data_IF_951224841901
#
_entry.id   IF_951224841901
#
_cell.length_a   1.000
_cell.length_b   1.000
_cell.length_c   1.000
_cell.angle_alpha   90.00
_cell.angle_beta   90.00
_cell.angle_gamma   90.00
#
_symmetry.space_group_name_H-M   'P 1'
#
loop_
_entity.id
_entity.type
_entity.pdbx_description
1 polymer ?
#
# COMPACT_ATOMS: atom_id res chain seq x y z
N UNK A 1 26.85 15.50 47.32
CA UNK A 1 25.77 15.63 47.62
C UNK A 1 25.39 16.20 45.91
N UNK A 2 26.42 16.78 45.33
CA UNK A 2 26.22 17.23 43.87
C UNK A 2 26.06 16.00 42.30
N UNK A 3 27.11 15.24 42.58
CA UNK A 3 27.80 13.94 41.30
C UNK A 3 26.42 13.37 41.66
N UNK A 4 25.65 13.30 42.63
CA UNK A 4 24.31 12.24 42.86
C UNK A 4 23.13 12.35 42.04
N UNK A 5 22.36 13.81 41.92
CA UNK A 5 21.48 14.18 41.67
C UNK A 5 21.58 13.78 40.06
N UNK A 6 22.75 14.57 39.63
CA UNK A 6 22.91 14.50 37.81
C UNK A 6 23.04 13.20 37.22
N UNK A 7 23.73 12.40 38.46
CA UNK A 7 23.35 10.56 37.79
C UNK A 7 22.14 10.24 37.70
N UNK A 8 21.49 10.36 38.48
CA UNK A 8 19.91 9.95 38.56
C UNK A 8 18.94 10.30 37.73
N UNK A 9 19.04 12.18 37.59
CA UNK A 9 18.36 12.40 36.06
C UNK A 9 18.65 11.92 35.13
N UNK A 10 20.15 11.47 34.81
CA UNK A 10 20.64 11.26 33.70
C UNK A 10 19.85 9.81 32.89
N UNK A 11 19.71 8.83 33.97
CA UNK A 11 19.37 7.37 34.63
C UNK A 11 17.56 7.43 34.02
N UNK A 12 16.97 8.37 34.83
CA UNK A 12 15.21 9.00 34.17
C UNK A 12 15.14 9.59 33.11
N UNK A 13 15.80 10.11 32.81
CA UNK A 13 15.77 10.88 31.11
C UNK A 13 16.13 9.45 30.07
N UNK A 14 17.46 9.24 30.74
CA UNK A 14 17.32 7.44 29.46
C UNK A 14 16.54 6.38 29.80
N UNK A 15 15.65 6.20 30.57
CA UNK A 15 14.62 5.37 30.72
C UNK A 15 13.32 5.96 30.41
N UNK A 16 13.18 7.39 30.04
CA UNK A 16 12.00 7.85 29.28
C UNK A 16 11.97 8.10 28.03
N UNK A 17 13.51 8.13 27.44
CA UNK A 17 14.14 7.78 25.99
C UNK A 17 13.64 6.79 25.70
N UNK A 18 14.05 5.41 26.54
CA UNK A 18 13.95 4.21 26.13
C UNK A 18 12.62 3.92 26.15
N UNK A 19 11.77 4.17 26.88
CA UNK A 19 9.99 4.11 27.08
C UNK A 19 9.35 4.29 26.19
N UNK A 20 9.89 5.28 24.98
CA UNK A 20 8.97 6.26 24.07
C UNK A 20 9.93 5.95 22.99
N UNK A 21 10.89 4.86 22.77
CA UNK A 21 11.24 4.06 21.99
C UNK A 21 10.54 3.03 21.82
N UNK A 22 10.27 2.76 22.90
CA UNK A 22 9.70 1.43 22.64
C UNK A 22 7.70 1.08 22.56
N UNK A 23 7.25 2.44 21.99
CA UNK A 23 6.19 2.90 21.97
C UNK A 23 5.90 3.03 20.18
N UNK A 24 7.36 2.84 19.60
CA UNK A 24 7.40 3.41 18.45
C UNK A 24 7.37 2.14 17.56
N UNK A 25 6.79 1.61 16.45
CA UNK A 25 7.13 0.71 15.49
C UNK A 25 8.07 1.23 14.76
N UNK A 26 9.14 -0.62 14.01
CA UNK A 26 10.06 -0.33 13.76
C UNK A 26 9.43 0.63 12.27
N UNK A 27 8.84 0.14 11.62
CA UNK A 27 7.55 0.48 10.43
C UNK A 27 6.40 0.86 10.36
N UNK A 28 5.95 1.88 10.15
CA UNK A 28 4.74 2.54 10.14
C UNK A 28 3.87 2.57 8.90
N UNK A 29 3.12 1.91 8.22
CA UNK A 29 2.51 2.23 7.27
C UNK A 29 1.22 3.32 6.96
N UNK A 30 1.26 4.31 5.95
CA UNK A 30 0.13 5.08 5.81
C UNK A 30 -1.17 4.59 4.24
N UNK A 31 -1.94 3.91 4.97
CA UNK A 31 -2.43 3.75 3.17
C UNK A 31 -3.79 4.91 2.95
N UNK A 32 -3.97 4.91 2.07
CA UNK A 32 -5.32 5.41 1.11
C UNK A 32 -5.82 5.23 0.19
N UNK A 33 -7.42 5.18 0.74
CA UNK A 33 -8.15 4.42 0.13
C UNK A 33 -8.36 5.38 -1.64
N UNK A 34 -9.61 4.54 -1.67
CA UNK A 34 -9.89 5.09 -3.20
C UNK A 34 -11.05 5.86 -3.42
N UNK A 35 -12.19 6.50 -4.21
CA UNK A 35 -13.09 7.27 -4.07
C UNK A 35 -13.92 6.51 -3.92
N UNK A 36 -15.03 7.03 -3.06
CA UNK A 36 -16.18 6.12 -2.48
C UNK A 36 -16.15 5.15 -1.95
N UNK A 37 -15.06 5.15 -1.13
CA UNK A 37 -14.81 3.66 -0.33
C UNK A 37 -15.46 4.32 1.28
N UNK A 38 -15.34 3.65 1.97
CA UNK A 38 -15.97 3.72 3.47
C UNK A 38 -14.28 4.26 4.02
N UNK A 39 -14.61 5.27 5.06
CA UNK A 39 -12.98 5.20 5.94
C UNK A 39 -12.43 3.95 6.37
N UNK A 40 -11.17 3.83 6.02
CA UNK A 40 -10.00 2.76 5.91
C UNK A 40 -9.22 2.85 5.03
N UNK A 41 -8.88 2.00 4.63
CA UNK A 41 -7.81 1.10 3.50
C UNK A 41 -7.94 1.08 2.13
N UNK A 42 -9.34 0.89 1.96
CA UNK A 42 -9.78 0.50 0.93
C UNK A 42 -8.96 -0.67 -0.10
N UNK A 43 -9.05 -0.67 -1.30
CA UNK A 43 -8.02 -1.97 -2.07
C UNK A 43 -6.80 -1.58 -1.99
N UNK A 44 -6.16 -0.22 -1.32
CA UNK A 44 -4.82 -0.43 -0.55
C UNK A 44 -4.67 -1.44 0.52
N UNK A 45 -5.75 -1.94 1.09
CA UNK A 45 -5.58 -2.64 2.66
C UNK A 45 -4.85 -3.82 1.99
N UNK A 46 -5.32 -4.89 1.37
CA UNK A 46 -4.30 -6.26 0.40
C UNK A 46 -2.88 -5.86 0.86
N UNK A 47 -2.33 -5.12 0.17
CA UNK A 47 -0.80 -4.57 0.07
C UNK A 47 -0.43 -4.35 1.17
N UNK A 48 -0.92 -3.72 1.95
CA UNK A 48 -0.87 -3.42 3.70
C UNK A 48 -0.79 -4.41 4.58
N UNK A 49 -1.59 -5.38 4.39
CA UNK A 49 -1.53 -7.19 4.61
C UNK A 49 -1.05 -7.99 4.48
N UNK A 50 -0.05 -7.77 3.25
CA UNK A 50 1.04 -8.09 2.66
C UNK A 50 2.33 -8.07 3.50
N UNK A 51 2.19 -6.34 3.18
CA UNK A 51 3.84 -5.64 4.13
C UNK A 51 3.57 -6.39 5.61
N UNK A 52 2.74 -5.88 6.15
CA UNK A 52 2.26 -6.69 7.73
C UNK A 52 2.94 -8.26 8.25
N UNK A 53 2.57 -9.00 7.46
CA UNK A 53 2.73 -10.19 7.22
C UNK A 53 4.52 -10.24 7.06
N UNK A 54 5.27 -9.97 6.01
CA UNK A 54 6.71 -9.84 6.01
C UNK A 54 7.12 -9.34 7.13
N UNK A 55 6.64 -8.00 7.67
CA UNK A 55 7.60 -7.10 8.62
C UNK A 55 6.60 -7.32 9.70
N UNK A 56 7.24 -8.29 11.24
CA UNK A 56 6.57 -8.51 12.11
C UNK A 56 6.90 -7.56 12.95
N UNK A 57 5.52 -6.89 13.75
CA UNK A 57 5.43 -5.67 14.38
C UNK A 57 5.66 -4.11 13.55
N UNK A 58 5.31 -4.13 12.23
CA UNK A 58 4.67 -3.09 11.34
C UNK A 58 3.71 -2.61 12.09
N UNK A 59 3.12 -1.62 12.35
CA UNK A 59 1.71 -1.05 12.01
C UNK A 59 1.08 -0.33 10.92
N UNK A 60 -0.35 0.12 10.64
CA UNK A 60 -0.41 0.96 9.52
C UNK A 60 -1.73 1.29 10.20
N UNK A 61 -1.96 3.07 9.69
CA UNK A 61 -2.97 3.76 9.66
C UNK A 61 -3.70 4.22 8.45
N UNK A 62 -4.69 4.19 8.80
CA UNK A 62 -5.63 5.52 7.32
C UNK A 62 -5.37 6.54 6.91
N UNK A 63 -5.35 6.91 6.03
CA UNK A 63 -5.40 8.63 5.92
C UNK A 63 -6.86 8.99 5.63
N UNK A 64 -7.09 9.76 6.85
CA UNK A 64 -8.43 10.18 7.04
C UNK A 64 -8.82 11.81 6.28
N UNK A 65 -9.31 11.37 5.28
CA UNK A 65 -9.91 12.03 4.53
C UNK A 65 -10.84 11.56 3.51
N UNK A 66 -11.90 12.88 2.44
CA UNK A 66 -13.39 12.62 1.97
C UNK A 66 -13.23 11.52 1.10
N UNK A 67 -12.30 11.09 0.45
CA UNK A 67 -12.02 10.13 -0.72
C UNK A 67 -13.22 9.84 -1.77
N UNK A 68 -13.69 11.44 -1.95
CA UNK A 68 -15.09 11.90 -2.78
C UNK A 68 -14.83 12.50 -4.00
N UNK A 69 -15.77 12.23 -4.88
CA UNK A 69 -15.79 12.72 -6.13
C UNK A 69 -17.41 13.63 -7.01
N UNK A 70 -17.67 13.88 -5.65
CA UNK A 70 -19.29 14.33 -5.56
C UNK A 70 -20.49 13.99 -5.12
N UNK A 71 -19.83 12.75 -5.08
CA UNK A 71 -21.49 11.48 -4.90
C UNK A 71 -21.66 12.15 -3.28
N UNK A 72 -23.69 11.93 -3.35
CA UNK A 72 -23.49 11.70 -1.74
C UNK A 72 -23.37 10.95 -0.49
N UNK A 73 -22.97 9.49 -0.84
CA UNK A 73 -22.74 8.29 -0.17
C UNK A 73 -21.12 8.82 1.04
N UNK A 74 -20.34 9.57 -0.15
CA UNK A 74 -19.18 9.94 0.73
C UNK A 74 -18.75 11.53 0.89
N UNK A 75 -20.28 12.30 1.44
CA UNK A 75 -20.36 13.55 1.92
C UNK A 75 -20.64 14.59 0.58
N UNK A 76 -20.64 14.50 -0.74
CA UNK A 76 -20.47 15.29 -1.71
C UNK A 76 -19.52 16.12 -2.03
N UNK A 77 -18.32 15.95 -1.40
CA UNK A 77 -17.31 16.77 -1.51
C UNK A 77 -16.20 16.19 -3.16
N UNK A 78 -16.11 17.27 -3.81
CA UNK A 78 -16.21 17.60 -5.25
C UNK A 78 -14.70 16.94 -5.36
N UNK A 79 -14.22 16.21 -6.70
CA UNK A 79 -12.94 15.66 -6.57
C UNK A 79 -11.56 16.22 -6.49
N UNK A 80 -11.86 17.35 -7.22
CA UNK A 80 -10.31 18.15 -6.79
C UNK A 80 -10.23 18.31 -5.09
N UNK A 81 -11.36 19.05 -4.52
CA UNK A 81 -10.87 19.12 -2.91
C UNK A 81 -11.03 17.92 -2.24
N UNK A 82 -11.59 17.48 -2.39
CA UNK A 82 -11.27 15.23 -1.78
C UNK A 82 -9.62 15.71 -1.94
N UNK A 83 -8.97 15.61 -3.40
CA UNK A 83 -7.84 15.59 -3.40
C UNK A 83 -7.11 16.92 -2.96
N UNK A 84 -7.24 17.78 -2.71
CA UNK A 84 -7.17 18.49 -1.91
C UNK A 84 -6.48 18.60 -0.68
N UNK A 85 -7.89 18.12 0.18
CA UNK A 85 -8.10 17.83 1.62
C UNK A 85 -6.94 16.50 2.03
N UNK A 86 -7.05 15.46 1.00
CA UNK A 86 -6.42 14.35 1.40
C UNK A 86 -4.57 14.81 1.30
N UNK A 87 -4.30 15.24 0.16
CA UNK A 87 -3.07 16.02 -0.21
C UNK A 87 -2.52 16.40 1.24
N UNK A 88 -2.91 17.55 2.41
CA UNK A 88 -2.74 18.09 3.34
C UNK A 88 -3.12 16.91 4.29
N UNK A 89 -4.32 16.10 4.39
CA UNK A 89 -3.93 14.83 5.42
C UNK A 89 -2.61 13.79 5.69
N UNK A 90 -2.29 13.28 4.02
CA UNK A 90 -1.22 12.66 4.24
C UNK A 90 -0.04 13.60 4.79
N UNK A 91 0.11 14.81 4.70
CA UNK A 91 1.21 15.92 5.01
C UNK A 91 1.15 15.88 6.08
N UNK A 92 0.16 15.85 7.23
CA UNK A 92 -0.25 16.38 8.89
C UNK A 92 -0.09 14.88 9.29
N UNK A 93 -0.49 13.75 8.67
CA UNK A 93 -0.62 12.07 8.86
C UNK A 93 1.17 11.95 9.52
N UNK A 94 2.18 11.87 7.98
CA UNK A 94 3.06 11.82 8.25
C UNK A 94 4.07 12.69 8.75
N UNK A 95 4.15 13.90 8.81
CA UNK A 95 4.70 14.41 10.02
C UNK A 95 4.58 14.56 11.51
N UNK A 96 3.01 14.49 11.60
CA UNK A 96 3.15 14.54 13.29
C UNK A 96 3.66 13.07 13.40
N UNK A 97 3.50 11.77 12.96
CA UNK A 97 3.95 10.94 13.35
C UNK A 97 5.61 10.58 13.08
N UNK A 98 6.40 11.39 12.49
CA UNK A 98 7.64 11.43 12.05
C UNK A 98 8.47 12.27 13.17
N UNK A 99 7.46 12.52 13.82
CA UNK A 99 8.00 13.96 14.93
C UNK A 99 7.68 13.59 16.36
N UNK A 100 6.73 12.52 16.27
CA UNK A 100 6.53 11.49 17.56
C UNK A 100 7.26 10.08 17.43
N UNK A 101 7.72 9.57 16.28
CA UNK A 101 8.57 8.22 15.94
C UNK A 101 9.63 8.62 14.76
N UNK A 102 10.78 9.38 15.02
CA UNK A 102 11.81 10.07 14.11
C UNK A 102 12.51 8.83 13.77
N UNK A 103 12.59 7.72 14.18
CA UNK A 103 13.32 6.47 13.97
C UNK A 103 12.86 5.26 13.08
N UNK A 104 11.47 5.33 13.02
CA UNK A 104 10.47 4.76 12.36
C UNK A 104 10.68 4.79 11.19
N UNK A 105 10.63 3.64 10.21
CA UNK A 105 10.70 3.83 9.13
C UNK A 105 9.07 3.50 8.47
N UNK A 106 9.14 4.55 7.20
CA UNK A 106 7.83 4.79 6.98
C UNK A 106 7.34 4.28 5.34
N UNK A 107 6.06 3.71 5.26
CA UNK A 107 6.00 3.13 3.46
C UNK A 107 4.36 3.93 3.20
N UNK A 108 3.93 4.59 2.56
CA UNK A 108 3.08 4.58 1.43
C UNK A 108 2.58 4.07 0.54
N UNK A 109 0.89 3.97 0.82
CA UNK A 109 0.76 2.55 -0.16
C UNK A 109 -0.93 3.38 -0.25
N UNK A 110 -0.75 4.35 -1.66
CA UNK A 110 -2.35 4.67 -2.00
C UNK A 110 -2.98 3.97 -3.60
N UNK A 111 -4.41 4.22 -3.71
CA UNK A 111 -5.07 2.70 -4.59
C UNK A 111 -5.91 4.43 -4.99
N UNK A 112 -5.65 4.85 -6.35
CA UNK A 112 -6.51 5.25 -7.23
C UNK A 112 -6.28 7.32 -6.94
N UNK A 113 -7.44 7.53 -5.91
CA UNK A 113 -7.42 9.33 -5.58
C UNK A 113 -6.78 9.48 -4.38
N UNK A 114 -6.68 7.52 -3.68
CA UNK A 114 -5.47 7.68 -2.64
C UNK A 114 -3.32 7.53 -3.13
N UNK A 115 -3.56 7.36 -4.98
CA UNK A 115 -2.33 7.62 -4.89
C UNK A 115 -2.12 8.71 -5.21
N UNK A 116 -3.42 9.13 -5.97
CA UNK A 116 -3.13 10.79 -6.31
C UNK A 116 -2.15 11.22 -4.72
N UNK A 117 -2.79 11.54 -3.84
CA UNK A 117 -2.44 12.22 -2.44
C UNK A 117 -1.66 12.30 -2.53
N UNK A 118 -1.01 10.68 -2.19
CA UNK A 118 0.10 10.48 -1.80
C UNK A 118 1.12 10.60 -2.63
N UNK A 119 1.30 11.07 -3.85
CA UNK A 119 2.00 11.59 -4.98
C UNK A 119 2.49 13.14 -4.79
N UNK A 120 1.02 13.60 -4.90
CA UNK A 120 1.49 15.24 -4.55
C UNK A 120 1.88 15.67 -3.16
N UNK A 121 2.14 14.39 -2.43
CA UNK A 121 2.81 14.68 -0.80
C UNK A 121 3.92 13.98 -0.78
N UNK A 122 4.52 13.20 -1.61
CA UNK A 122 5.90 12.65 -1.85
C UNK A 122 6.96 13.83 -2.85
N UNK A 123 5.63 13.70 -4.16
CA UNK A 123 6.82 14.22 -4.92
C UNK A 123 6.42 15.68 -5.39
N UNK A 124 5.46 16.77 -4.23
CA UNK A 124 5.04 18.11 -4.93
C UNK A 124 4.55 18.66 -5.99
N UNK A 125 4.91 19.31 -6.78
CA UNK A 125 5.00 19.83 -7.90
C UNK A 125 3.45 20.51 -8.49
N UNK A 126 2.70 21.10 -7.33
CA UNK A 126 1.21 21.68 -7.53
C UNK A 126 0.74 19.94 -8.10
N UNK A 127 -0.60 20.57 -8.23
CA UNK A 127 -1.73 19.84 -8.93
C UNK A 127 -3.09 20.62 -9.23
N UNK A 128 -3.37 20.71 -10.44
CA UNK A 128 -4.32 21.78 -10.88
C UNK A 128 -5.67 21.04 -10.64
N UNK A 129 -5.74 19.75 -10.97
CA UNK A 129 -7.02 19.25 -11.00
C UNK A 129 -7.60 19.58 -9.19
N UNK A 130 -6.83 19.68 -8.29
CA UNK A 130 -7.15 20.19 -6.69
C UNK A 130 -6.55 21.26 -6.44
N UNK A 131 -6.51 22.06 -7.89
CA UNK A 131 -6.36 23.61 -6.93
C UNK A 131 -5.05 23.88 -5.77
N UNK A 132 -4.01 23.15 -6.20
CA UNK A 132 -3.25 23.12 -5.75
C UNK A 132 -1.77 23.80 -6.68
N UNK A 133 -1.48 24.64 -5.93
CA UNK A 133 -0.45 25.92 -6.93
C UNK A 133 0.68 25.76 -6.32
N UNK A 134 1.20 25.50 -5.07
CA UNK A 134 2.60 25.11 -4.25
C UNK A 134 3.00 24.09 -5.05
N UNK A 135 4.52 24.05 -5.20
CA UNK A 135 4.92 23.29 -6.04
C UNK A 135 5.97 22.33 -5.24
N UNK A 136 6.39 23.21 -4.17
CA UNK A 136 7.03 22.23 -2.64
C UNK A 136 6.28 20.77 -2.40
N UNK A 137 7.33 20.17 -2.11
CA UNK A 137 7.13 18.66 -1.34
C UNK A 137 6.31 19.01 0.17
N UNK A 138 5.24 18.77 0.55
CA UNK A 138 4.47 19.73 1.49
C UNK A 138 5.05 18.34 3.10
N UNK A 139 5.51 17.49 2.45
CA UNK A 139 5.78 16.41 3.73
C UNK A 139 7.78 17.15 3.84
N UNK A 140 7.89 17.37 5.39
CA UNK A 140 8.98 18.09 5.78
C UNK A 140 9.91 17.01 5.37
N UNK A 141 11.50 17.42 5.14
CA UNK A 141 12.83 17.08 4.17
C UNK A 141 12.94 15.77 5.36
N UNK A 142 13.00 15.83 6.90
CA UNK A 142 13.61 15.07 7.66
C UNK A 142 12.29 13.83 7.53
N UNK A 143 10.87 13.92 7.36
CA UNK A 143 9.86 12.66 7.25
C UNK A 143 10.09 12.32 5.94
N UNK A 144 10.32 13.51 4.94
CA UNK A 144 10.60 12.53 3.95
C UNK A 144 11.96 11.35 3.63
N UNK A 145 12.64 11.86 4.86
CA UNK A 145 14.21 10.69 4.61
C UNK A 145 13.84 9.60 5.26
N UNK A 146 12.66 9.42 6.10
CA UNK A 146 11.95 8.41 6.87
C UNK A 146 10.87 7.59 5.82
N UNK A 147 10.35 8.60 4.89
CA UNK A 147 9.64 7.53 3.75
C UNK A 147 11.06 6.71 3.07
N UNK A 148 10.55 5.32 3.34
CA UNK A 148 11.34 4.52 2.24
C UNK A 148 11.02 3.91 0.62
N UNK A 149 9.42 4.07 0.84
CA UNK A 149 8.67 3.09 -0.06
C UNK A 149 7.24 3.65 -0.30
N UNK A 150 7.21 4.42 -1.35
CA UNK A 150 5.80 4.62 -1.41
C UNK A 150 5.34 3.71 -2.88
N UNK A 151 3.84 3.15 -2.43
CA UNK A 151 3.39 2.36 -3.84
C UNK A 151 1.81 3.28 -4.21
N UNK A 152 1.85 3.74 -5.38
CA UNK A 152 0.64 4.22 -5.83
C UNK A 152 0.10 3.25 -7.03
N UNK A 153 -1.32 2.87 -6.74
CA UNK A 153 -1.90 2.04 -7.43
C UNK A 153 -3.04 2.61 -8.36
N UNK A 154 -2.82 2.58 -9.81
CA UNK A 154 -4.04 3.18 -10.49
C UNK A 154 -3.85 4.61 -10.58
N UNK A 155 -2.78 5.75 -10.32
CA UNK A 155 -3.06 7.27 -9.65
C UNK A 155 -3.64 7.63 -10.78
N UNK A 156 -4.29 8.60 -10.84
CA UNK A 156 -4.92 9.58 -11.83
C UNK A 156 -3.73 10.66 -12.37
N UNK A 157 -2.45 10.57 -11.77
CA UNK A 157 -1.47 11.76 -12.06
C UNK A 157 -0.60 10.87 -12.85
N UNK A 158 -0.71 9.61 -12.89
CA UNK A 158 0.85 8.92 -14.10
C UNK A 158 0.08 9.69 -15.41
N UNK A 159 1.42 9.86 -16.03
CA UNK A 159 2.28 9.98 -17.37
C UNK A 159 2.96 9.14 -17.61
N UNK A 160 3.13 8.67 -19.30
CA UNK A 160 4.01 7.66 -19.79
C UNK A 160 5.28 8.35 -19.86
N UNK A 161 6.33 7.92 -18.87
CA UNK A 161 7.74 8.35 -18.74
C UNK A 161 8.69 8.51 -17.89
N UNK A 162 7.46 8.67 -16.92
CA UNK A 162 7.76 8.79 -15.26
C UNK A 162 8.60 7.15 -14.90
N UNK A 163 9.93 7.90 -14.31
CA UNK A 163 11.20 6.74 -14.06
C UNK A 163 10.75 6.01 -13.01
N UNK A 164 9.42 6.25 -12.25
CA UNK A 164 8.82 5.37 -11.52
C UNK A 164 7.50 4.40 -11.77
N UNK A 165 7.25 4.43 -13.48
CA UNK A 165 5.82 4.02 -13.81
C UNK A 165 6.47 2.53 -13.65
N UNK A 166 5.52 1.86 -13.51
CA UNK A 166 5.38 0.15 -13.65
C UNK A 166 4.12 0.28 -14.66
N UNK A 167 4.53 -0.73 -15.54
CA UNK A 167 2.69 -1.31 -16.20
C UNK A 167 2.84 -1.09 -17.52
N UNK A 168 1.60 -1.23 -18.37
CA UNK A 168 1.77 -1.20 -19.59
C UNK A 168 0.85 0.08 -20.35
N UNK A 169 0.64 1.49 -19.46
CA UNK A 169 -0.15 2.38 -20.68
C UNK A 169 1.29 3.10 -20.73
N UNK A 170 1.13 3.92 -21.57
CA UNK A 170 1.94 4.58 -22.80
C UNK A 170 0.99 6.03 -22.72
N UNK A 171 0.05 5.89 -22.20
CA UNK A 171 -0.63 7.50 -22.04
C UNK A 171 -0.60 8.46 -20.54
N UNK A 172 -1.74 8.76 -20.25
CA UNK A 172 -1.62 9.40 -19.05
C UNK A 172 -3.18 9.88 -18.66
N UNK A 173 -3.19 9.77 -17.41
CA UNK A 173 -5.03 9.82 -16.16
C UNK A 173 -5.12 11.03 -16.86
N UNK A 174 -6.88 11.31 -16.34
CA UNK A 174 -7.37 12.40 -16.39
C UNK A 174 -6.78 13.57 -15.52
N UNK A 175 -5.81 13.29 -14.75
CA UNK A 175 -5.15 14.53 -13.97
C UNK A 175 -3.12 13.95 -14.36
N UNK A 176 -3.07 13.65 -15.12
CA UNK A 176 -1.76 13.86 -15.26
C UNK A 176 -0.89 14.54 -15.09
N UNK A 177 0.72 14.29 -14.79
CA UNK A 177 1.46 14.83 -14.36
C UNK A 177 2.05 15.48 -15.87
N UNK A 178 2.87 17.03 -15.46
CA UNK A 178 3.22 17.22 -17.18
C UNK A 178 3.81 16.23 -17.74
N UNK A 179 4.37 16.09 -19.15
CA UNK A 179 5.18 15.46 -19.73
C UNK A 179 6.87 15.80 -19.07
N UNK A 180 7.24 14.78 -18.77
CA UNK A 180 8.58 15.06 -18.22
C UNK A 180 8.86 15.61 -16.54
N UNK A 181 7.91 15.50 -15.94
CA UNK A 181 7.88 15.69 -14.74
C UNK A 181 8.95 14.54 -13.98
N UNK A 182 9.88 15.52 -12.99
CA UNK A 182 10.12 14.88 -12.20
C UNK A 182 9.81 14.99 -10.43
N UNK A 183 9.80 13.84 -9.82
CA UNK A 183 10.06 13.40 -8.75
C UNK A 183 11.00 13.54 -7.80
N UNK A 184 11.54 14.86 -6.97
CA UNK A 184 12.27 14.48 -6.10
C UNK A 184 12.68 13.05 -5.46
N UNK A 185 11.74 12.64 -5.24
CA UNK A 185 11.93 11.66 -4.33
C UNK A 185 11.69 10.41 -5.41
N UNK A 186 11.52 9.81 -6.91
CA UNK A 186 11.48 9.19 -7.87
C UNK A 186 11.87 7.86 -7.07
N UNK A 187 13.21 7.76 -6.54
CA UNK A 187 13.50 6.28 -6.09
C UNK A 187 12.93 5.19 -5.31
N UNK A 188 11.95 6.00 -4.23
CA UNK A 188 11.59 5.68 -3.28
C UNK A 188 10.08 5.30 -3.73
N UNK A 189 9.76 5.47 -5.20
CA UNK A 189 8.58 5.39 -5.31
C UNK A 189 8.16 4.33 -6.82
N UNK A 190 6.85 3.35 -6.42
CA UNK A 190 6.87 3.03 -7.30
C UNK A 190 5.26 3.15 -8.44
N UNK A 191 4.56 3.33 -8.93
CA UNK A 191 3.70 3.59 -9.92
C UNK A 191 3.11 2.85 -10.50
N UNK A 192 2.09 2.38 -10.67
CA UNK A 192 1.57 1.01 -11.13
C UNK A 192 0.22 1.90 -12.29
N UNK A 193 0.19 1.67 -13.30
CA UNK A 193 -0.58 1.67 -14.15
C UNK A 193 -0.72 1.06 -15.43
N UNK A 194 -1.73 0.38 -16.29
CA UNK A 194 -2.16 -0.05 -17.48
C UNK A 194 -2.84 0.75 -18.29
N UNK A 195 -2.84 0.41 -19.59
CA UNK A 195 -3.32 0.43 -20.68
C UNK A 195 -5.06 0.45 -20.55
N UNK A 196 -5.26 -0.36 -20.10
CA UNK A 196 -6.65 -0.83 -19.83
C UNK A 196 -7.47 0.14 -18.92
N UNK A 197 -6.94 0.67 -18.01
CA UNK A 197 -7.86 1.95 -16.86
C UNK A 197 -7.84 2.85 -17.44
N UNK A 198 -9.30 3.09 -17.13
CA UNK A 198 -9.54 4.35 -17.58
C UNK A 198 -9.37 5.85 -17.28
N UNK A 199 -8.81 5.98 -15.60
CA UNK A 199 -8.29 6.63 -15.01
C UNK A 199 -7.00 7.38 -14.96
N UNK A 200 -6.11 6.20 -14.95
CA UNK A 200 -4.46 6.41 -14.29
C UNK A 200 -4.08 5.98 -16.14
N UNK A 201 -4.98 5.82 -17.11
CA UNK A 201 -4.33 5.80 -18.66
C UNK A 201 -5.78 6.95 -19.49
N UNK A 202 -5.79 6.19 -20.60
CA UNK A 202 -6.62 6.22 -22.08
C UNK A 202 -7.59 5.17 -21.85
N UNK A 203 -7.71 4.29 -20.89
CA UNK A 203 -8.16 2.94 -21.32
C UNK A 203 -9.82 2.94 -21.18
N UNK A 204 -10.68 2.16 -21.34
CA UNK A 204 -12.05 1.56 -20.91
C UNK A 204 -12.41 0.70 -20.13
N UNK A 205 -11.51 -0.01 -19.48
CA UNK A 205 -11.94 -1.03 -18.39
C UNK A 205 -11.62 -0.45 -16.97
N UNK A 206 -12.95 -0.34 -16.28
CA UNK A 206 -12.82 0.14 -14.87
C UNK A 206 -12.37 -1.03 -14.22
N UNK A 207 -13.08 -2.17 -14.48
CA UNK A 207 -12.73 -3.59 -13.45
C UNK A 207 -11.11 -3.91 -13.75
N UNK A 208 -10.47 -3.10 -14.49
CA UNK A 208 -8.90 -3.29 -14.61
C UNK A 208 -8.49 -2.08 -13.62
N UNK A 209 -8.86 -1.23 -13.55
CA UNK A 209 -8.48 -0.28 -12.71
C UNK A 209 -8.60 -0.93 -10.45
N UNK A 210 -8.97 -2.19 -10.40
CA UNK A 210 -9.49 -2.35 -9.07
C UNK A 210 -8.37 -3.62 -9.19
N UNK A 211 -7.69 -3.84 -9.65
CA UNK A 211 -7.13 -5.70 -9.86
C UNK A 211 -5.34 -5.18 -9.65
N UNK A 212 -5.02 -3.54 -9.50
CA UNK A 212 -3.64 -3.77 -9.05
C UNK A 212 -2.93 -4.33 -8.08
N UNK A 213 -3.66 -4.85 -6.84
CA UNK A 213 -2.92 -5.47 -5.92
C UNK A 213 -2.56 -7.34 -6.59
N UNK A 214 -3.87 -7.12 -7.72
CA UNK A 214 -3.45 -9.20 -7.70
C UNK A 214 -2.99 -8.71 -8.95
N UNK A 215 -2.69 -7.94 -9.67
CA UNK A 215 -1.37 -7.79 -10.75
C UNK A 215 -0.41 -7.73 -10.28
N UNK A 216 0.14 -6.74 -9.27
CA UNK A 216 1.39 -6.30 -8.79
C UNK A 216 2.06 -6.19 -7.58
N UNK A 217 0.82 -7.08 -6.77
CA UNK A 217 0.93 -6.93 -5.39
C UNK A 217 2.31 -7.46 -4.97
N UNK A 218 2.80 -8.44 -5.22
CA UNK A 218 3.77 -8.88 -5.21
C UNK A 218 5.06 -8.29 -5.30
N UNK A 219 5.25 -7.38 -6.45
CA UNK A 219 6.66 -6.81 -7.00
C UNK A 219 6.13 -5.72 -6.05
N UNK A 220 5.65 -4.88 -5.80
CA UNK A 220 5.32 -4.26 -4.57
C UNK A 220 5.85 -4.18 -3.70
N UNK A 221 5.55 -5.47 -2.83
CA UNK A 221 5.88 -5.97 -1.88
C UNK A 221 7.52 -5.96 -2.15
N UNK A 222 7.89 -6.83 -3.04
CA UNK A 222 9.23 -6.60 -3.12
C UNK A 222 10.37 -5.81 -3.20
N UNK A 223 9.51 -4.38 -3.91
CA UNK A 223 9.90 -3.39 -3.66
C UNK A 223 10.15 -2.51 -2.02
N UNK A 224 9.03 -2.76 -1.79
CA UNK A 224 9.19 -2.48 -0.45
C UNK A 224 9.92 -3.12 0.46
N UNK A 225 10.49 -4.58 0.44
CA UNK A 225 11.01 -5.13 1.16
C UNK A 225 12.21 -5.12 0.63
N UNK A 226 12.98 -4.31 -0.64
CA UNK A 226 14.19 -3.64 -0.98
C UNK A 226 14.60 -2.87 -0.67
N UNK A 227 13.47 -1.69 0.19
CA UNK A 227 13.52 -0.29 0.78
C UNK A 227 13.69 -0.22 2.53
N UNK A 228 13.30 -0.99 3.19
CA UNK A 228 13.02 -1.39 3.90
C UNK A 228 14.50 -2.21 4.38
N UNK A 229 15.42 -1.25 5.69
CA UNK A 229 16.59 -1.87 6.28
C UNK A 229 16.24 -2.42 7.60
N UNK A 230 17.22 -3.65 7.76
CA UNK A 230 17.12 -4.00 9.21
C UNK A 230 17.05 -3.39 10.34
N UNK A 231 15.84 -2.74 10.81
CA UNK A 231 15.99 -1.95 11.89
C UNK A 231 16.94 -2.55 13.10
N UNK A 232 17.76 -1.60 13.43
CA UNK A 232 19.05 -1.68 13.76
C UNK A 232 20.51 -2.50 14.14
N UNK A 233 21.30 -1.91 13.63
CA UNK A 233 22.60 -2.14 14.50
C UNK A 233 23.17 -0.75 13.91
N UNK A 234 23.00 -0.36 15.49
CA UNK A 234 23.98 0.88 15.87
C UNK A 234 24.53 0.70 16.89
N UNK A 235 26.17 0.15 16.05
CA UNK A 235 27.19 0.24 17.31
C UNK A 235 27.91 -0.86 16.98
N UNK A 236 29.20 -0.86 15.30
CA UNK A 236 30.30 -1.47 14.98
C UNK A 236 30.95 -0.74 14.20
N UNK A 237 31.63 0.37 15.40
CA UNK A 237 32.98 0.78 14.33
C UNK A 237 34.45 -0.29 14.65
N UNK A 238 34.39 -0.51 13.45
CA UNK A 238 35.91 -1.09 13.38
C UNK A 238 35.96 -1.02 11.94
N UNK A 239 37.19 0.19 11.92
CA UNK A 239 37.93 0.17 10.97
C UNK A 239 38.77 -1.10 10.68
N UNK A 240 39.00 -1.49 9.12
CA UNK A 240 40.04 -2.54 8.77
C UNK A 240 39.81 -2.61 7.44
N UNK A 241 40.42 -1.70 6.94
CA UNK A 241 41.01 -2.07 5.57
C UNK A 241 42.19 -2.99 5.69
N UNK A 242 42.25 -4.03 4.51
CA UNK A 242 43.68 -4.06 3.66
C UNK A 242 43.12 -4.32 2.37
N UNK A 243 43.66 -3.41 1.42
CA UNK A 243 44.55 -4.01 0.68
C UNK A 243 44.21 -5.13 -0.58
N UNK A 244 44.15 -4.74 -1.95
CA UNK A 244 43.78 -5.68 -2.76
C UNK A 244 45.29 -6.28 -3.35
N UNK A 245 45.18 -7.27 -3.64
CA UNK A 245 46.44 -7.77 -4.65
C UNK A 245 45.38 -7.92 -6.49
N UNK A 246 46.17 -7.49 -7.34
CA UNK A 246 46.66 -8.00 -8.49
C UNK A 246 46.13 -9.23 -9.41
N UNK A 247 45.78 -9.67 -9.88
CA UNK A 247 46.02 -10.55 -11.51
C UNK A 247 46.39 -11.76 -11.10
N UNK A 248 46.08 -12.89 -11.53
CA UNK A 248 46.63 -13.79 -12.51
C UNK A 248 45.50 -14.23 -13.71
N UNK A 249 45.86 -14.41 -15.16
CA UNK A 249 45.32 -15.01 -15.68
C UNK A 249 45.78 -16.14 -15.61
N UNK A 250 44.83 -17.68 -15.97
CA UNK A 250 45.11 -18.63 -16.92
C UNK A 250 43.60 -19.46 -17.34
N UNK A 251 44.16 -19.77 -18.42
CA UNK A 251 42.80 -20.08 -19.81
C UNK A 251 42.93 -21.57 -19.75
N UNK A 252 42.11 -22.13 -19.58
CA UNK A 252 41.65 -23.51 -20.72
C UNK A 252 40.22 -23.60 -20.15
N UNK A 253 39.59 -23.92 -21.15
CA UNK A 253 39.32 -24.78 -22.38
C UNK A 253 38.89 -26.30 -21.76
N UNK A 254 37.48 -26.89 -22.10
CA UNK A 254 37.02 -27.23 -23.31
C UNK A 254 35.71 -27.75 -23.15
N UNK A 255 34.43 -27.17 -23.88
CA UNK A 255 33.26 -27.71 -24.71
C UNK A 255 32.86 -29.02 -23.86
N UNK A 256 31.52 -29.50 -24.38
CA UNK A 256 29.96 -29.09 -24.50
C UNK A 256 29.28 -30.48 -23.81
N UNK A 257 27.85 -30.50 -23.56
CA UNK A 257 27.31 -31.64 -23.32
C UNK A 257 25.88 -31.26 -23.78
N UNK A 258 24.83 -31.35 -25.10
CA UNK A 258 23.73 -31.12 -25.23
C UNK A 258 22.85 -32.06 -25.09
N UNK A 259 21.64 -32.38 -25.50
CA UNK A 259 20.42 -32.48 -24.68
C UNK A 259 19.58 -33.70 -24.57
N UNK A 260 19.06 -34.50 -23.92
CA UNK A 260 17.94 -35.60 -24.33
C UNK A 260 17.14 -35.34 -24.30
N UNK A 261 16.41 -35.29 -25.31
CA UNK A 261 14.93 -35.66 -25.94
C UNK A 261 14.12 -37.07 -25.24
N UNK A 262 13.09 -36.88 -25.24
CA UNK A 262 12.28 -38.25 -24.88
C UNK A 262 10.73 -37.87 -24.36
N UNK A 263 9.41 -37.96 -25.55
CA UNK A 263 8.46 -37.53 -25.47
C UNK A 263 7.44 -39.24 -25.33
N UNK A 264 6.33 -39.14 -24.82
CA UNK A 264 5.01 -39.59 -24.93
C UNK A 264 4.27 -40.36 -23.45
N UNK A 265 3.43 -39.93 -23.63
CA UNK A 265 1.92 -40.47 -23.39
C UNK A 265 1.11 -41.71 -22.55
N UNK A 266 0.66 -40.81 -21.60
CA UNK A 266 -1.52 -41.46 -21.52
C UNK A 266 -2.05 -41.09 -20.75
N UNK A 267 -2.95 -40.16 -21.05
CA UNK A 267 -4.63 -40.22 -21.11
C UNK A 267 -4.96 -41.04 -19.37
N UNK A 268 -6.13 -40.11 -18.76
CA UNK A 268 -6.98 -40.86 -17.96
C UNK A 268 -7.23 -40.37 -16.37
N UNK A 269 -7.64 -39.41 -15.92
CA UNK A 269 -9.71 -39.44 -16.64
C UNK A 269 -10.37 -38.28 -15.41
N UNK A 270 -11.48 -37.84 -15.62
CA UNK A 270 -12.13 -37.34 -14.83
C UNK A 270 -12.87 -38.31 -14.03
N UNK A 271 -13.87 -37.97 -12.70
CA UNK A 271 -15.03 -37.63 -13.10
C UNK A 271 -15.69 -36.57 -12.12
N UNK A 272 -16.69 -35.93 -12.05
CA UNK A 272 -17.69 -35.17 -11.83
C UNK A 272 -18.67 -36.09 -11.44
N UNK A 273 -19.14 -35.52 -9.83
CA UNK A 273 -20.87 -35.76 -9.63
C UNK A 273 -20.66 -35.70 -8.14
N UNK A 274 -20.97 -34.46 -7.07
CA UNK A 274 -22.75 -34.13 -7.24
C UNK A 274 -23.39 -34.59 -5.84
N UNK A 275 -23.98 -34.39 -4.71
CA UNK A 275 -24.77 -34.36 -3.88
C UNK A 275 -24.91 -33.19 -3.34
N UNK A 276 -26.30 -32.68 -3.07
CA UNK A 276 -26.65 -31.84 -2.23
C UNK A 276 -28.13 -32.82 -1.77
N UNK A 277 -29.13 -31.77 -0.73
CA UNK A 277 -29.27 -30.74 0.06
C UNK A 277 -29.45 -31.63 1.56
N UNK A 278 -29.29 -30.78 2.64
CA UNK A 278 -30.48 -30.65 3.61
C UNK A 278 -30.83 -29.25 4.36
N UNK A 279 -31.78 -28.70 3.93
CA UNK A 279 -32.79 -27.61 4.49
C UNK A 279 -33.10 -28.30 6.05
N UNK A 280 -33.05 -27.40 7.22
CA UNK A 280 -34.22 -27.94 8.44
C UNK A 280 -34.80 -26.36 8.27
N UNK A 281 -35.89 -26.42 8.37
CA UNK A 281 -37.11 -25.47 8.79
C UNK A 281 -37.28 -26.26 10.36
N UNK A 282 -37.31 -24.55 11.22
CA UNK A 282 -37.99 -24.50 12.60
C UNK A 282 -38.39 -23.59 13.15
N UNK A 283 -39.94 -22.86 13.50
CA UNK A 283 -40.29 -21.61 13.57
C UNK A 283 -40.16 -22.01 15.00
N UNK A 284 -40.29 -20.64 15.83
CA UNK A 284 -40.90 -20.25 17.16
C UNK A 284 -40.85 -18.89 17.77
N UNK A 285 -41.95 -18.63 18.02
CA UNK A 285 -42.28 -16.84 18.20
C UNK A 285 -42.06 -16.98 19.62
N UNK A 286 -41.38 -15.86 20.26
CA UNK A 286 -41.64 -15.12 21.36
C UNK A 286 -40.97 -13.77 21.40
N UNK A 287 -41.53 -12.76 21.93
CA UNK A 287 -41.46 -11.62 22.18
C UNK A 287 -40.23 -10.80 23.03
N UNK A 288 -40.20 -9.19 22.66
CA UNK A 288 -39.92 -8.33 23.79
C UNK A 288 -38.61 -7.84 23.59
N UNK A 289 -38.05 -6.87 23.05
CA UNK A 289 -36.87 -6.22 23.16
C UNK A 289 -36.99 -4.46 22.29
N UNK A 290 -36.52 -3.77 22.62
CA UNK A 290 -37.03 -2.59 22.18
C UNK A 290 -34.46 -2.50 21.70
N UNK A 291 -35.06 -2.02 20.08
CA UNK A 291 -34.35 -1.21 19.20
C UNK A 291 -32.60 -1.66 19.00
N UNK A 292 -32.34 -1.96 18.02
CA UNK A 292 -30.95 -1.71 16.87
C UNK A 292 -31.48 -1.76 15.65
N UNK A 293 -31.42 -1.13 14.84
CA UNK A 293 -31.43 -1.10 13.34
C UNK A 293 -30.05 -1.95 12.56
N UNK A 294 -30.42 -3.35 12.96
CA UNK A 294 -29.42 -3.94 11.58
C UNK A 294 -30.42 -4.02 10.37
N UNK A 295 -29.53 -2.65 9.38
CA UNK A 295 -29.95 -3.58 8.00
C UNK A 295 -28.32 -3.53 7.51
N UNK A 296 -27.61 -4.62 6.39
CA UNK A 296 -26.61 -4.62 5.64
C UNK A 296 -25.00 -5.32 6.29
N UNK A 297 -25.26 -6.70 6.30
CA UNK A 297 -24.16 -7.14 6.66
C UNK A 297 -23.23 -7.88 5.97
N UNK A 298 -23.35 -7.25 4.45
CA UNK A 298 -22.30 -7.39 3.36
C UNK A 298 -21.73 -6.47 3.34
N UNK A 299 -20.33 -6.45 2.35
CA UNK A 299 -19.77 -5.51 1.64
C UNK A 299 -20.00 -5.05 0.54
N UNK A 300 -20.10 -4.15 0.17
CA UNK A 300 -20.18 -3.36 -1.35
C UNK A 300 -19.78 -4.14 -1.99
N UNK A 301 -20.22 -3.78 -3.18
CA UNK A 301 -19.48 -4.36 -4.64
C UNK A 301 -18.05 -3.37 -3.81
N UNK A 302 -17.13 -3.95 -5.14
CA UNK A 302 -16.10 -3.75 -4.64
C UNK A 302 -15.24 -3.61 -3.32
N UNK A 303 -15.74 -4.16 -2.47
CA UNK A 303 -15.09 -4.32 -0.82
C UNK A 303 -15.25 -5.30 -0.53
N UNK A 304 -14.03 -5.37 0.27
CA UNK A 304 -13.38 -6.72 0.77
C UNK A 304 -14.08 -7.40 1.81
N UNK A 305 -14.52 -8.80 1.06
CA UNK A 305 -15.24 -9.68 1.58
C UNK A 305 -14.97 -10.96 2.40
N UNK A 306 -13.69 -10.89 2.93
CA UNK A 306 -12.76 -12.26 3.07
C UNK A 306 -11.28 -12.03 3.37
N UNK A 307 -10.68 -12.45 3.99
CA UNK A 307 -8.87 -12.69 4.00
C UNK A 307 -8.94 -13.67 5.32
N UNK A 308 -7.16 -14.05 5.62
CA UNK A 308 -6.95 -14.26 6.49
C UNK A 308 -7.30 -12.54 7.44
N UNK A 309 -7.39 -13.32 8.95
CA UNK A 309 -7.38 -12.00 9.75
C UNK A 309 -8.64 -10.66 9.44
N UNK A 310 -9.29 -10.36 8.39
CA UNK A 310 -10.52 -9.70 7.87
C UNK A 310 -11.33 -10.11 8.93
N UNK A 311 -12.03 -9.40 9.86
CA UNK A 311 -12.98 -9.49 10.91
C UNK A 311 -14.51 -8.72 10.38
N UNK A 312 -14.16 -8.18 8.74
CA UNK A 312 -15.32 -7.39 8.45
C UNK A 312 -16.32 -8.57 7.99
N UNK A 313 -17.46 -7.75 6.57
CA UNK A 313 -18.39 -8.42 6.27
C UNK A 313 -17.75 -9.45 4.99
N UNK A 314 -18.22 -10.79 4.89
CA UNK A 314 -18.04 -12.04 4.72
C UNK A 314 -18.82 -12.39 3.13
N UNK A 315 -19.72 -11.41 2.71
CA UNK A 315 -21.04 -11.65 1.31
C UNK A 315 -20.68 -10.61 1.11
N UNK A 316 -20.96 -10.34 0.06
CA UNK A 316 -21.06 -9.33 -1.58
C UNK A 316 -22.80 -8.84 -0.64
N UNK A 317 -23.14 -7.17 -0.83
CA UNK A 317 -24.37 -7.45 -0.80
C UNK A 317 -24.82 -6.89 -2.76
N UNK A 318 -23.79 -7.58 -3.53
CA UNK A 318 -23.41 -7.36 -5.11
C UNK A 318 -22.34 -7.70 -5.55
N UNK A 319 -22.64 -8.58 -6.58
CA UNK A 319 -21.30 -9.53 -6.89
C UNK A 319 -20.94 -11.12 -5.84
N UNK A 320 -20.02 -11.12 -6.61
CA UNK A 320 -19.77 -12.61 -5.74
C UNK A 320 -18.20 -12.34 -5.01
N UNK A 321 -17.98 -12.69 -3.98
CA UNK A 321 -16.91 -12.44 -3.42
C UNK A 321 -15.56 -13.12 -4.03
N UNK A 322 -14.91 -12.89 -4.04
CA UNK A 322 -13.36 -13.46 -4.79
C UNK A 322 -12.43 -13.44 -3.80
N UNK A 323 -11.91 -14.84 -3.80
CA UNK A 323 -10.54 -14.61 -3.23
C UNK A 323 -9.68 -14.27 -3.78
N UNK A 324 -8.73 -13.37 -3.44
CA UNK A 324 -7.47 -13.31 -4.17
C UNK A 324 -5.93 -13.76 -3.47
N UNK A 325 -6.01 -13.76 -2.66
CA UNK A 325 -5.27 -14.35 -1.61
C UNK A 325 -5.42 -15.18 -0.39
N UNK A 326 -4.73 -15.47 0.50
CA UNK A 326 -5.16 -15.87 1.64
C UNK A 326 -5.36 -14.60 2.40
N UNK A 327 -4.84 -13.58 2.47
CA UNK A 327 -5.01 -12.36 3.36
C UNK A 327 -6.55 -11.87 2.89
N UNK A 328 -6.58 -11.96 1.71
CA UNK A 328 -8.00 -10.64 1.05
C UNK A 328 -8.58 -11.34 -0.22
N UNK A 329 -10.08 -11.45 -0.05
CA UNK A 329 -10.38 -11.20 -0.94
C UNK A 329 -12.30 -10.22 -0.97
N UNK A 330 -12.32 -9.83 -2.07
CA UNK A 330 -12.86 -8.54 -2.19
C UNK A 330 -14.30 -9.12 -3.43
N UNK A 331 -15.83 -8.28 -3.08
CA UNK A 331 -16.67 -8.12 -3.66
C UNK A 331 -16.61 -7.76 -5.38
N UNK A 332 -16.79 -8.68 -6.59
CA UNK A 332 -16.71 -8.51 -7.88
C UNK A 332 -17.45 -8.49 -8.60
N UNK A 333 -17.70 -8.09 -9.86
CA UNK A 333 -19.22 -8.65 -11.02
C UNK A 333 -18.64 -9.94 -11.13
#
# INVERSE_FOLDING_TARGET
MRTSLDQTLLLVLAQALVAKAQSCPDIQIFGARETTMSPGFGSAGALIDMIKADHSGATAEAIEYPACGGQSSCGGVQYGDSAKQGTEAVTTAVNDFHSRCPDSQIVLVGYSQGGHIMHNAICGGGDSGAGITDTAVPITASAVAQVKAAILLGDPRYVSGLAYGVGTCTAGGFDARPSGFVCPNAAKVQLYCDAEDPYCCDGNDANHHQQYVTLYGTEALAFVNSKLGASGDAGGSSDDTPAAPSTSNSNEGTAPVQPSTGSDDSAGGSPSATILPQETTTGGNGEGGSGQEQGTNCAALWGQCGGQAFTGATCCSEGTCKQFNQYYSQCLN
#
